data_IF_862624169293
#
_entry.id   IF_862624169293
#
_cell.length_a   1.000
_cell.length_b   1.000
_cell.length_c   1.000
_cell.angle_alpha   90.00
_cell.angle_beta   90.00
_cell.angle_gamma   90.00
#
_symmetry.space_group_name_H-M   'P 1'
#
loop_
_entity.id
_entity.type
_entity.pdbx_description
1 polymer ?
#
# COMPACT_ATOMS: atom_id res chain seq x y z
N UNK A 1 30.05 -18.55 -13.45
CA UNK A 1 28.53 -18.78 -14.42
C UNK A 1 27.47 -19.82 -13.56
N UNK A 2 26.70 -19.52 -12.59
CA UNK A 2 26.19 -20.46 -11.58
C UNK A 2 24.68 -20.52 -12.49
N UNK A 3 24.77 -21.77 -13.14
CA UNK A 3 23.28 -22.39 -13.65
C UNK A 3 21.98 -21.50 -13.14
N UNK A 4 21.31 -20.72 -12.96
CA UNK A 4 20.15 -20.31 -12.65
C UNK A 4 19.38 -21.25 -12.71
N UNK A 5 19.18 -22.16 -11.70
CA UNK A 5 17.66 -23.32 -12.09
C UNK A 5 16.12 -22.54 -12.21
N UNK A 6 15.79 -22.79 -13.33
CA UNK A 6 14.89 -22.50 -14.28
C UNK A 6 13.68 -23.67 -13.00
N UNK A 7 13.11 -23.01 -12.13
CA UNK A 7 11.91 -23.62 -11.67
C UNK A 7 10.28 -23.42 -12.67
N UNK A 8 10.06 -24.82 -12.57
CA UNK A 8 8.73 -24.24 -13.31
C UNK A 8 7.91 -23.97 -12.37
N UNK A 9 6.63 -23.72 -12.55
CA UNK A 9 5.16 -22.98 -11.97
C UNK A 9 4.40 -24.30 -11.27
N UNK A 10 5.40 -25.33 -11.73
CA UNK A 10 4.68 -26.32 -10.67
C UNK A 10 5.23 -25.93 -9.94
N UNK A 11 6.47 -26.04 -9.54
CA UNK A 11 7.35 -26.17 -7.73
C UNK A 11 6.43 -25.27 -7.33
N UNK A 12 6.24 -24.04 -7.63
CA UNK A 12 5.38 -23.13 -6.88
C UNK A 12 4.60 -22.82 -5.78
N UNK A 13 3.56 -24.34 -6.58
CA UNK A 13 2.17 -25.35 -5.95
C UNK A 13 2.72 -25.98 -5.21
N UNK A 14 3.82 -27.38 -5.59
CA UNK A 14 4.42 -27.91 -4.64
C UNK A 14 4.74 -27.28 -3.53
N UNK A 15 5.47 -25.65 -3.09
CA UNK A 15 5.91 -25.35 -2.05
C UNK A 15 4.52 -24.75 -1.22
N UNK A 16 3.86 -24.36 -1.79
CA UNK A 16 2.67 -23.56 -1.48
C UNK A 16 1.74 -24.98 -0.64
N UNK A 17 1.60 -26.31 -1.29
CA UNK A 17 1.10 -27.49 -1.05
C UNK A 17 2.09 -27.53 0.56
N UNK A 18 3.37 -26.94 0.68
CA UNK A 18 4.25 -27.31 2.04
C UNK A 18 4.05 -26.23 3.03
N UNK A 19 3.34 -25.04 2.78
CA UNK A 19 2.82 -24.03 3.34
C UNK A 19 3.82 -23.21 3.50
N UNK A 20 5.35 -22.99 2.72
CA UNK A 20 5.56 -21.95 2.37
C UNK A 20 4.91 -20.84 1.82
N UNK A 21 5.23 -19.26 2.81
CA UNK A 21 4.96 -18.36 2.25
C UNK A 21 5.60 -17.65 0.78
N UNK A 22 5.39 -18.00 0.11
CA UNK A 22 6.27 -16.97 -1.48
C UNK A 22 5.71 -15.62 -1.71
N UNK A 23 6.66 -14.63 -2.41
CA UNK A 23 7.04 -13.60 -3.00
C UNK A 23 6.90 -14.08 -4.48
N UNK A 24 6.43 -14.03 -5.56
CA UNK A 24 6.74 -13.86 -6.72
C UNK A 24 6.19 -12.07 -7.77
N UNK A 25 7.41 -11.75 -7.73
CA UNK A 25 7.46 -10.42 -8.72
C UNK A 25 7.44 -10.76 -9.89
N UNK A 26 6.37 -10.30 -10.47
CA UNK A 26 5.56 -9.95 -11.56
C UNK A 26 6.65 -9.16 -12.47
N UNK A 27 6.00 -9.30 -13.91
CA UNK A 27 6.87 -8.00 -15.29
C UNK A 27 5.96 -7.02 -15.15
N UNK A 28 4.84 -7.14 -14.71
CA UNK A 28 3.33 -6.31 -15.17
C UNK A 28 2.18 -6.87 -14.11
N UNK A 29 1.15 -5.27 -13.83
CA UNK A 29 0.30 -5.73 -13.60
C UNK A 29 -0.87 -6.91 -14.22
N UNK A 30 -1.07 -7.09 -15.55
CA UNK A 30 -1.45 -7.87 -16.32
C UNK A 30 -1.08 -9.54 -16.28
N UNK A 31 0.40 -9.55 -16.05
CA UNK A 31 1.06 -11.06 -15.27
C UNK A 31 0.65 -11.34 -14.14
N UNK A 32 0.18 -10.50 -12.95
CA UNK A 32 -0.39 -10.56 -11.78
C UNK A 32 -1.45 -11.06 -11.84
N UNK A 33 -2.57 -10.62 -12.35
CA UNK A 33 -4.04 -11.19 -12.88
C UNK A 33 -3.82 -12.46 -13.75
N UNK A 34 -3.02 -12.43 -14.55
CA UNK A 34 -3.08 -13.92 -15.16
C UNK A 34 -2.32 -15.03 -14.28
N UNK A 35 -1.44 -15.07 -13.51
CA UNK A 35 -1.09 -15.94 -12.77
C UNK A 35 -2.42 -16.00 -11.48
N UNK A 36 -2.80 -15.12 -11.13
CA UNK A 36 -4.09 -14.99 -9.77
C UNK A 36 -4.98 -16.32 -10.42
N UNK A 37 -5.15 -16.25 -11.80
CA UNK A 37 -6.16 -16.61 -12.50
C UNK A 37 -6.25 -17.90 -13.00
N UNK A 38 -4.99 -18.79 -12.58
CA UNK A 38 -4.71 -19.73 -12.57
C UNK A 38 -4.55 -20.65 -11.78
N UNK A 39 -3.87 -19.80 -10.64
CA UNK A 39 -3.81 -20.23 -9.17
C UNK A 39 -5.28 -20.54 -8.48
N UNK A 40 -5.74 -19.47 -8.67
CA UNK A 40 -7.29 -19.51 -8.07
C UNK A 40 -8.10 -20.67 -8.30
N UNK A 41 -7.63 -21.02 -9.64
CA UNK A 41 -8.87 -22.39 -10.45
C UNK A 41 -7.98 -23.32 -9.45
N UNK A 42 -6.49 -23.55 -9.50
CA UNK A 42 -5.91 -24.53 -9.19
C UNK A 42 -6.08 -25.17 -7.46
N UNK A 43 -5.91 -24.35 -6.59
CA UNK A 43 -6.19 -24.42 -5.18
C UNK A 43 -6.98 -23.97 -4.73
N UNK A 44 -8.30 -24.74 -3.88
CA UNK A 44 -9.38 -23.74 -3.43
C UNK A 44 -8.68 -23.47 -1.45
N UNK A 45 -9.18 -22.53 -1.35
CA UNK A 45 -8.77 -22.13 -0.16
C UNK A 45 -7.05 -20.96 -0.47
N UNK A 46 -5.99 -20.96 -0.94
CA UNK A 46 -4.87 -20.00 -0.81
C UNK A 46 -5.63 -18.63 -0.61
N UNK A 47 -4.71 -18.03 0.32
CA UNK A 47 -4.75 -16.53 0.47
C UNK A 47 -3.53 -15.90 -0.08
N UNK A 48 -4.16 -15.24 -1.23
CA UNK A 48 -3.62 -14.29 -2.20
C UNK A 48 -3.69 -13.08 -1.89
N UNK A 49 -2.48 -12.12 -1.94
CA UNK A 49 -1.97 -10.89 -1.87
C UNK A 49 -1.57 -10.99 -3.40
N UNK A 50 -2.29 -9.31 -3.79
CA UNK A 50 -2.04 -8.67 -5.21
C UNK A 50 -1.53 -7.19 -5.21
N UNK A 51 -0.17 -6.95 -5.01
CA UNK A 51 0.25 -5.80 -4.85
C UNK A 51 0.82 -5.41 -5.89
N UNK A 52 -0.12 -4.20 -7.02
CA UNK A 52 0.00 -3.85 -8.18
C UNK A 52 0.91 -2.86 -7.87
N UNK A 53 1.45 -2.10 -8.60
CA UNK A 53 2.09 -0.69 -8.98
C UNK A 53 1.11 0.16 -8.91
N UNK A 54 1.78 1.59 -8.87
CA UNK A 54 0.83 2.98 -8.60
C UNK A 54 0.57 3.47 -9.59
N UNK A 55 0.63 2.72 -11.05
CA UNK A 55 0.73 3.47 -12.35
C UNK A 55 0.61 4.59 -12.77
N UNK A 56 1.57 5.02 -12.09
CA UNK A 56 2.74 6.27 -12.63
C UNK A 56 4.24 6.05 -12.82
N UNK A 57 4.91 6.92 -13.63
CA UNK A 57 5.97 7.12 -13.57
C UNK A 57 6.85 7.39 -12.63
N UNK A 58 8.17 6.98 -12.21
CA UNK A 58 9.26 7.67 -11.50
C UNK A 58 9.00 9.50 -12.56
N UNK A 59 9.31 10.27 -11.11
CA UNK A 59 8.85 11.51 -11.05
C UNK A 59 7.96 12.31 -11.97
N UNK A 60 6.23 11.44 -12.11
CA UNK A 60 5.63 11.67 -12.90
C UNK A 60 4.95 12.82 -11.55
N UNK A 61 4.52 14.24 -12.32
CA UNK A 61 3.64 15.16 -11.47
C UNK A 61 2.13 14.79 -10.93
N UNK A 62 1.75 13.65 -11.02
CA UNK A 62 0.42 13.19 -10.89
C UNK A 62 0.64 12.22 -9.66
N UNK A 63 -0.38 12.12 -8.97
CA UNK A 63 -0.34 10.60 -8.17
C UNK A 63 -0.75 9.67 -8.47
N UNK A 64 -0.64 8.63 -7.79
CA UNK A 64 -1.45 7.28 -8.03
C UNK A 64 -2.84 7.79 -7.37
N UNK A 65 -3.52 7.01 -8.39
CA UNK A 65 -5.29 6.91 -8.17
C UNK A 65 -5.80 6.33 -6.78
N UNK A 66 -6.35 7.58 -6.24
CA UNK A 66 -7.03 7.09 -4.89
C UNK A 66 -7.16 5.92 -5.00
N UNK A 67 -8.22 4.97 -5.39
CA UNK A 67 -8.59 3.55 -5.63
C UNK A 67 -7.49 2.31 -5.70
N UNK A 68 -6.43 2.79 -6.32
CA UNK A 68 -4.93 2.24 -6.64
C UNK A 68 -4.55 2.69 -5.27
N UNK A 69 -4.38 3.95 -4.19
CA UNK A 69 -3.61 3.70 -2.90
C UNK A 69 -4.63 2.94 -1.91
N UNK A 70 -5.86 2.71 -2.74
CA UNK A 70 -6.33 2.55 -1.52
C UNK A 70 -6.43 0.42 -1.68
N UNK A 71 -6.26 -0.09 -2.70
CA UNK A 71 -6.30 -1.08 -2.43
C UNK A 71 -5.01 -1.85 -2.20
N UNK A 72 -3.62 -0.82 -2.70
CA UNK A 72 -2.63 -1.23 -2.00
C UNK A 72 -2.42 -1.25 -0.13
N UNK A 73 -3.09 -0.50 0.19
CA UNK A 73 -3.44 -0.24 1.74
C UNK A 73 -3.72 -1.56 2.28
N UNK A 74 -4.98 -1.83 1.63
CA UNK A 74 -5.86 -3.44 1.61
C UNK A 74 -4.99 -4.39 1.74
N UNK A 75 -4.17 -4.70 0.50
CA UNK A 75 -3.17 -5.76 0.31
C UNK A 75 -2.27 -5.47 1.43
N UNK A 76 -1.54 -4.43 1.68
CA UNK A 76 -0.32 -4.31 2.79
C UNK A 76 -0.75 -5.27 4.06
N UNK A 77 -2.25 -5.01 4.12
CA UNK A 77 -2.57 -5.46 5.66
C UNK A 77 -3.21 -7.10 5.65
N UNK A 78 -2.96 -7.60 4.18
CA UNK A 78 -3.25 -8.92 4.14
C UNK A 78 -2.39 -10.12 4.36
N UNK A 79 -1.13 -9.19 3.72
CA UNK A 79 0.46 -9.62 3.92
C UNK A 79 1.02 -10.68 4.84
N UNK A 80 0.41 -10.22 6.11
CA UNK A 80 0.92 -11.38 6.87
C UNK A 80 -0.04 -12.71 6.85
N UNK A 81 -0.83 -12.81 6.53
CA UNK A 81 -2.16 -14.32 6.73
C UNK A 81 -1.50 -14.36 5.32
N UNK A 82 -1.23 -14.01 4.08
CA UNK A 82 -1.19 -14.49 2.85
C UNK A 82 -0.06 -15.86 2.61
N UNK A 83 -0.61 -16.50 1.57
CA UNK A 83 0.03 -17.78 1.64
C UNK A 83 1.46 -17.34 0.36
N UNK A 84 0.79 -16.40 -0.99
CA UNK A 84 0.99 -16.44 -1.91
C UNK A 84 1.11 -14.74 -2.17
N UNK A 85 2.35 -14.12 -2.42
CA UNK A 85 1.83 -12.53 -2.50
C UNK A 85 2.82 -11.89 -4.13
N UNK A 86 2.01 -11.62 -4.95
CA UNK A 86 1.94 -11.32 -6.07
C UNK A 86 2.25 -9.90 -6.24
N UNK A 87 3.40 -9.39 -6.80
CA UNK A 87 3.58 -8.45 -6.82
C UNK A 87 4.52 -7.71 -8.16
N UNK A 88 3.96 -6.70 -8.72
CA UNK A 88 4.88 -5.74 -9.41
C UNK A 88 6.21 -5.60 -9.11
N UNK A 89 7.36 -5.59 -9.85
CA UNK A 89 8.73 -5.68 -10.25
C UNK A 89 9.23 -4.25 -9.53
N UNK A 90 8.14 -3.38 -10.06
CA UNK A 90 7.99 -1.67 -9.38
C UNK A 90 8.55 -1.29 -7.88
N UNK A 91 7.69 -2.47 -7.64
CA UNK A 91 7.46 -2.00 -5.95
C UNK A 91 8.36 -2.64 -4.72
N UNK A 92 9.55 -3.50 -5.62
CA UNK A 92 10.87 -3.30 -5.32
C UNK A 92 11.56 -2.36 -4.93
N UNK A 93 11.50 -1.68 -5.61
CA UNK A 93 12.63 0.09 -5.79
C UNK A 93 11.83 0.82 -4.87
N UNK A 94 10.33 1.03 -4.14
CA UNK A 94 9.54 1.93 -3.21
C UNK A 94 10.39 1.94 -2.48
N UNK A 95 10.03 2.95 -1.23
CA UNK A 95 10.36 3.00 0.22
C UNK A 95 8.66 2.81 0.96
N UNK A 96 8.93 2.49 1.80
CA UNK A 96 7.37 1.54 2.59
C UNK A 96 7.75 1.91 4.08
N UNK A 97 6.28 2.58 4.68
CA UNK A 97 6.46 2.90 6.68
C UNK A 97 6.69 1.31 6.99
N UNK A 98 7.36 1.52 7.31
CA UNK A 98 6.59 -0.28 8.54
C UNK A 98 5.78 -0.68 8.93
N UNK A 99 5.38 -1.93 9.03
CA UNK A 99 4.39 -2.60 8.63
C UNK A 99 3.15 -2.14 9.67
N UNK A 100 3.54 -1.54 10.94
CA UNK A 100 3.08 -0.88 12.33
C UNK A 100 2.31 -0.10 12.37
N UNK A 101 2.85 0.81 11.00
CA UNK A 101 1.80 1.97 10.99
C UNK A 101 0.48 1.92 9.80
N UNK A 102 0.36 0.89 9.29
CA UNK A 102 -1.07 0.14 8.55
C UNK A 102 -1.73 -0.54 9.50
N UNK A 103 -1.05 -1.08 10.51
CA UNK A 103 -1.69 -2.13 11.49
C UNK A 103 -2.13 -2.00 13.01
N UNK A 104 -1.37 -0.60 13.31
CA UNK A 104 -1.60 -0.03 14.42
C UNK A 104 -2.83 0.71 15.49
N UNK A 105 -3.48 0.47 14.29
CA UNK A 105 -4.88 1.47 14.76
C UNK A 105 -5.46 0.94 15.75
N UNK A 106 -6.72 1.63 16.39
CA UNK A 106 -7.05 1.43 17.58
C UNK A 106 -8.27 0.64 17.35
N UNK A 107 -8.59 -0.81 18.19
CA UNK A 107 -9.82 -1.42 17.76
C UNK A 107 -10.95 -0.67 18.47
N UNK A 108 -12.04 -0.49 18.45
CA UNK A 108 -13.43 -0.10 19.22
C UNK A 108 -13.98 -0.92 18.91
N UNK A 109 -14.70 -1.40 20.48
CA UNK A 109 -15.25 -2.40 20.65
C UNK A 109 -17.21 -1.86 21.42
N UNK A 110 -18.04 -2.51 20.97
CA UNK A 110 -19.70 -2.59 21.91
C UNK A 110 -19.56 -2.35 23.07
N UNK A 111 -19.86 -0.88 23.41
CA UNK A 111 -20.19 -0.64 25.20
C UNK A 111 -18.33 0.07 25.32
N UNK A 112 -17.41 0.81 24.77
CA UNK A 112 -16.68 1.69 24.55
C UNK A 112 -17.16 2.68 24.80
N UNK A 113 -16.55 3.63 25.33
CA UNK A 113 -16.54 5.19 25.40
C UNK A 113 -16.22 5.69 23.95
N UNK A 114 -17.18 6.65 23.31
CA UNK A 114 -16.53 7.29 22.02
C UNK A 114 -17.94 8.13 21.79
N UNK A 115 -17.70 9.42 21.63
CA UNK A 115 -18.27 10.55 21.08
C UNK A 115 -18.34 10.31 19.42
N UNK A 116 -19.65 10.56 18.55
CA UNK A 116 -19.57 10.49 17.30
C UNK A 116 -18.32 11.68 16.88
N UNK A 117 -18.23 13.10 17.61
CA UNK A 117 -17.34 14.20 17.64
C UNK A 117 -15.81 13.14 17.16
N UNK A 118 -15.54 12.35 18.74
CA UNK A 118 -13.94 12.16 18.53
C UNK A 118 -13.81 10.92 17.06
N UNK A 119 -14.72 10.17 16.87
CA UNK A 119 -14.68 9.09 16.04
C UNK A 119 -14.27 10.11 14.39
N UNK A 120 -15.16 11.15 14.60
CA UNK A 120 -15.31 11.73 12.67
C UNK A 120 -13.97 12.72 13.27
N UNK A 121 -13.20 13.33 14.09
CA UNK A 121 -11.50 13.89 14.28
C UNK A 121 -10.37 12.65 13.29
N UNK A 122 -10.90 11.07 14.25
CA UNK A 122 -10.11 10.33 13.83
C UNK A 122 -10.23 9.79 12.27
N UNK A 123 -11.33 9.93 12.16
CA UNK A 123 -12.07 9.03 10.49
C UNK A 123 -11.15 10.20 9.90
N UNK A 124 -11.03 11.17 9.90
CA UNK A 124 -10.53 12.78 9.14
C UNK A 124 -8.96 12.60 9.15
N UNK A 125 -8.56 12.31 10.45
CA UNK A 125 -6.88 12.20 10.45
C UNK A 125 -6.43 11.12 9.62
N UNK A 126 -7.01 10.29 9.70
CA UNK A 126 -7.11 8.81 8.82
C UNK A 126 -7.29 9.22 7.08
N UNK A 127 -7.52 10.04 6.84
CA UNK A 127 -8.08 10.51 5.67
C UNK A 127 -9.09 9.60 4.98
N UNK A 128 -10.06 9.65 5.84
CA UNK A 128 -11.52 8.78 5.35
C UNK A 128 -12.56 10.18 4.43
N UNK A 129 -12.99 10.01 3.98
CA UNK A 129 -13.59 10.98 2.54
C UNK A 129 -15.11 10.95 3.31
N UNK A 130 -15.31 12.46 4.15
CA UNK A 130 -16.97 12.27 4.18
C UNK A 130 -18.31 12.51 2.99
N UNK A 131 -19.26 11.34 2.97
CA UNK A 131 -20.02 11.38 1.93
C UNK A 131 -21.47 11.35 2.39
N UNK A 132 -22.22 11.42 2.06
CA UNK A 132 -23.96 11.05 2.40
C UNK A 132 -24.18 10.04 2.24
N UNK A 133 -23.57 8.60 1.89
CA UNK A 133 -23.78 7.17 1.36
C UNK A 133 -22.49 6.58 1.48
N UNK A 134 -21.72 5.58 1.87
CA UNK A 134 -20.70 5.14 1.76
C UNK A 134 -20.86 4.15 -0.10
N UNK A 135 -19.64 4.09 -0.53
CA UNK A 135 -19.89 3.31 -1.53
C UNK A 135 -18.61 2.84 -2.30
N UNK A 136 -17.67 3.67 -1.14
CA UNK A 136 -16.32 2.99 -1.90
C UNK A 136 -15.34 2.63 -0.81
N UNK A 137 -13.88 2.63 -0.63
CA UNK A 137 -13.09 2.39 -0.07
C UNK A 137 -12.39 3.78 0.97
N UNK A 138 -12.41 3.98 2.35
CA UNK A 138 -11.99 5.00 2.83
C UNK A 138 -13.42 6.06 3.08
N UNK A 139 -14.15 6.00 3.06
CA UNK A 139 -15.56 6.78 2.87
C UNK A 139 -16.32 6.20 4.26
N UNK A 140 -16.91 7.47 4.87
CA UNK A 140 -17.66 7.27 5.95
C UNK A 140 -18.78 8.68 5.55
N UNK A 141 -19.87 8.40 6.26
CA UNK A 141 -20.96 9.47 6.61
C UNK A 141 -21.83 8.84 8.15
N UNK A 142 -22.73 9.75 8.41
CA UNK A 142 -23.00 10.32 9.53
C UNK A 142 -24.01 10.83 9.40
N UNK A 143 -25.29 10.18 9.82
CA UNK A 143 -26.57 10.65 9.77
C UNK A 143 -27.30 10.21 11.62
N UNK A 144 -27.91 11.42 12.68
CA UNK A 144 -28.20 10.88 13.58
C UNK A 144 -27.31 10.43 14.18
N UNK A 145 -27.65 9.24 15.24
CA UNK A 145 -26.96 8.60 16.26
C UNK A 145 -25.81 7.45 15.49
N UNK A 146 -25.72 6.98 14.21
CA UNK A 146 -25.07 6.21 13.26
C UNK A 146 -24.09 6.84 12.48
N UNK A 147 -23.35 6.02 12.53
CA UNK A 147 -21.80 6.19 11.60
C UNK A 147 -21.80 4.96 11.23
N UNK A 148 -21.66 5.01 9.27
CA UNK A 148 -21.56 4.51 8.50
C UNK A 148 -19.87 4.17 8.34
N UNK A 149 -18.93 3.61 7.88
CA UNK A 149 -17.47 3.37 7.69
C UNK A 149 -17.60 2.53 7.01
N UNK A 150 -16.39 2.22 5.68
CA UNK A 150 -15.91 1.15 4.91
C UNK A 150 -14.25 1.55 5.15
N UNK A 151 -13.82 0.87 5.45
CA UNK A 151 -12.19 0.51 6.05
C UNK A 151 -11.22 -0.55 5.07
N UNK A 152 -11.84 -1.30 4.83
CA UNK A 152 -11.48 -2.43 3.46
C UNK A 152 -10.94 -3.17 4.30
N UNK A 153 -10.76 -2.93 5.70
CA UNK A 153 -10.29 -4.29 6.46
C UNK A 153 -11.16 -5.49 6.65
N UNK A 154 -12.23 -5.19 5.99
CA UNK A 154 -13.50 -5.92 6.74
C UNK A 154 -14.11 -6.73 5.41
N UNK A 155 -14.70 -7.47 5.37
CA UNK A 155 -14.76 -7.78 3.63
C UNK A 155 -16.48 -7.31 3.27
N UNK A 156 -17.13 -6.60 4.24
CA UNK A 156 -18.01 -5.15 4.27
C UNK A 156 -17.99 -3.90 4.88
N UNK A 157 -18.57 -3.05 4.67
CA UNK A 157 -18.45 -1.81 5.30
C UNK A 157 -19.20 -1.87 6.49
N UNK A 158 -19.10 -1.29 8.01
CA UNK A 158 -19.15 -1.07 9.13
C UNK A 158 -20.40 -0.14 9.51
N UNK A 159 -21.53 -0.36 9.91
CA UNK A 159 -22.56 0.39 11.04
C UNK A 159 -22.42 0.36 12.15
N UNK A 160 -22.24 1.43 13.18
CA UNK A 160 -22.04 1.79 14.38
C UNK A 160 -23.31 2.31 14.83
N UNK A 161 -24.32 1.88 15.62
CA UNK A 161 -25.34 2.95 16.67
C UNK A 161 -24.54 3.12 18.00
N UNK A 162 -24.49 4.52 18.10
CA UNK A 162 -24.16 5.16 19.77
C UNK A 162 -25.68 5.76 19.81
N UNK A 163 -24.87 5.39 21.42
CA UNK A 163 -26.38 5.80 22.62
C UNK A 163 -25.79 6.73 23.49
N UNK A 164 -25.73 8.18 23.16
CA UNK A 164 -25.01 9.08 24.34
C UNK A 164 -23.77 9.17 23.77
N UNK A 165 -22.85 8.85 24.39
CA UNK A 165 -21.33 8.57 24.38
C UNK A 165 -20.38 7.44 24.44
N UNK A 166 -21.31 6.48 24.15
CA UNK A 166 -21.06 5.01 24.02
C UNK A 166 -21.07 4.24 22.49
N UNK A 167 -20.39 3.41 21.75
CA UNK A 167 -21.03 2.44 21.15
C UNK A 167 -21.94 1.59 21.20
N UNK A 168 -23.41 1.46 21.03
CA UNK A 168 -24.61 0.43 21.14
C UNK A 168 -24.71 -0.54 20.91
N UNK A 169 -24.15 -0.73 19.17
CA UNK A 169 -23.92 -1.56 18.57
C UNK A 169 -23.44 -1.11 17.38
N UNK A 170 -22.65 -2.40 16.55
CA UNK A 170 -22.00 -2.47 15.57
C UNK A 170 -22.37 -3.83 14.47
N UNK A 171 -22.57 -3.85 13.21
CA UNK A 171 -23.06 -3.83 12.24
C UNK A 171 -21.81 -3.92 11.32
N UNK A 172 -22.03 -5.11 9.92
CA UNK A 172 -21.81 -5.50 8.89
C UNK A 172 -23.27 -4.72 8.19
N UNK A 173 -22.86 -4.28 7.04
CA UNK A 173 -23.88 -3.83 5.75
C UNK A 173 -23.46 -4.42 4.67
N UNK A 174 -24.46 -4.39 3.83
CA UNK A 174 -23.93 -4.48 2.23
C UNK A 174 -24.04 -3.09 1.34
N UNK A 175 -22.83 -2.60 0.74
CA UNK A 175 -22.61 -1.51 0.14
C UNK A 175 -24.00 -1.37 -0.85
N UNK A 176 -24.42 -2.21 -1.60
CA UNK A 176 -25.69 -2.02 -2.81
C UNK A 176 -26.94 -1.74 -2.16
N UNK A 177 -27.00 -2.65 -1.61
CA UNK A 177 -28.49 -2.96 -0.69
C UNK A 177 -28.61 -1.94 -0.08
N UNK A 178 -27.34 -1.33 1.26
CA UNK A 178 -27.20 -0.56 2.50
C UNK A 178 -28.30 -1.28 3.39
N UNK A 179 -28.33 -2.70 3.84
CA UNK A 179 -29.17 -2.85 4.74
C UNK A 179 -27.72 -4.15 5.19
N UNK A 180 -28.18 -4.20 6.80
CA UNK A 180 -27.61 -5.18 7.35
C UNK A 180 -27.40 -6.33 7.34
N UNK A 181 -26.05 -6.95 7.45
CA UNK A 181 -26.26 -8.28 7.20
C UNK A 181 -25.64 -9.19 8.68
N UNK A 182 -24.62 -8.58 9.25
CA UNK A 182 -24.49 -9.11 10.29
C UNK A 182 -24.30 -8.75 11.42
N UNK A 183 -23.60 -9.28 12.98
CA UNK A 183 -23.34 -7.97 14.00
C UNK A 183 -21.74 -8.69 14.46
N UNK A 184 -20.99 -7.60 14.78
CA UNK A 184 -19.83 -8.07 15.28
C UNK A 184 -19.51 -7.09 16.54
N UNK A 185 -18.90 -7.56 17.36
CA UNK A 185 -18.44 -6.83 18.51
C UNK A 185 -17.56 -5.83 18.45
N UNK A 186 -16.36 -5.68 17.83
CA UNK A 186 -15.20 -4.64 17.43
C UNK A 186 -15.27 -4.47 16.05
N UNK A 187 -14.65 -3.40 15.74
CA UNK A 187 -14.14 -3.11 14.23
C UNK A 187 -12.44 -2.01 14.92
N UNK A 188 -11.90 -2.31 13.60
CA UNK A 188 -10.63 -2.15 13.37
C UNK A 188 -10.86 -0.27 12.22
N UNK A 189 -10.27 0.30 12.10
CA UNK A 189 -9.74 1.47 11.33
C UNK A 189 -8.37 1.17 10.73
N UNK A 190 -8.55 1.62 9.61
CA UNK A 190 -7.21 1.59 8.21
C UNK A 190 -7.02 2.88 8.17
N UNK A 191 -5.57 2.98 7.91
CA UNK A 191 -4.97 4.76 7.40
C UNK A 191 -5.68 5.03 5.99
N UNK A 192 -6.24 5.84 5.75
CA UNK A 192 -6.34 6.10 4.28
C UNK A 192 -5.50 6.56 3.35
N UNK A 193 -4.22 6.73 3.84
CA UNK A 193 -2.83 6.86 3.42
C UNK A 193 -1.91 5.83 3.17
N UNK A 194 -0.82 5.64 2.12
CA UNK A 194 0.16 5.42 2.50
C UNK A 194 1.58 6.01 3.06
N UNK A 195 1.58 7.08 3.96
CA UNK A 195 2.10 7.55 4.61
C UNK A 195 1.53 8.29 5.61
N UNK A 196 2.06 8.16 6.84
CA UNK A 196 1.85 9.17 7.94
C UNK A 196 1.65 11.16 7.41
N UNK A 197 0.71 11.57 8.03
CA UNK A 197 0.33 12.82 7.85
C UNK A 197 0.24 13.66 9.26
N UNK A 198 0.95 13.08 10.22
CA UNK A 198 1.01 13.86 12.28
C UNK A 198 1.93 14.73 12.01
N UNK A 199 2.31 15.58 13.45
CA UNK A 199 2.67 16.64 13.40
C UNK A 199 4.27 16.00 13.92
N UNK A 200 4.57 14.63 14.12
CA UNK A 200 5.65 14.26 13.77
C UNK A 200 6.63 13.91 12.57
N UNK A 201 5.78 13.38 11.56
CA UNK A 201 5.96 13.03 10.52
C UNK A 201 6.19 14.99 9.83
N UNK A 202 5.22 15.97 9.54
CA UNK A 202 5.27 17.22 9.34
C UNK A 202 6.87 17.69 10.00
N UNK A 203 7.12 17.27 11.16
CA UNK A 203 8.40 17.77 11.75
C UNK A 203 9.58 17.39 10.92
N UNK A 204 9.78 16.31 10.70
CA UNK A 204 11.04 15.44 10.50
C UNK A 204 10.55 15.72 8.99
N UNK A 205 9.79 16.00 8.31
CA UNK A 205 9.71 16.49 7.15
C UNK A 205 10.40 17.79 6.86
N UNK A 206 10.21 18.54 7.53
CA UNK A 206 10.93 20.15 7.37
C UNK A 206 12.61 19.91 7.79
N UNK A 207 12.78 18.64 8.98
CA UNK A 207 14.20 18.68 8.71
C UNK A 207 14.74 17.68 7.41
N UNK A 208 14.51 16.87 6.89
CA UNK A 208 14.89 15.98 6.13
C UNK A 208 14.96 17.17 5.06
N UNK A 209 14.10 17.97 4.46
CA UNK A 209 13.34 18.70 2.90
C UNK A 209 14.67 19.85 3.10
N UNK A 210 15.17 20.08 4.36
CA UNK A 210 16.36 21.26 4.53
C UNK A 210 17.71 20.77 4.09
N UNK A 211 17.61 19.36 5.12
CA UNK A 211 19.18 18.65 4.39
C UNK A 211 19.23 17.75 2.45
N UNK A 212 17.85 17.92 2.45
CA UNK A 212 17.81 17.47 0.83
C UNK A 212 17.90 18.99 -0.16
N UNK A 213 17.79 20.18 0.45
CA UNK A 213 17.24 21.33 -0.51
C UNK A 213 17.81 22.32 0.27
N UNK A 214 19.00 22.64 1.01
CA UNK A 214 19.65 24.00 1.66
C UNK A 214 19.25 24.92 0.84
N UNK A 215 19.61 24.89 -0.47
CA UNK A 215 19.67 25.87 -1.35
C UNK A 215 18.49 26.87 -2.07
N UNK A 216 17.27 25.91 -0.86
CA UNK A 216 15.69 26.04 -1.76
C UNK A 216 14.93 27.04 -0.23
N UNK A 217 14.28 28.21 -0.73
CA UNK A 217 13.85 29.09 0.20
C UNK A 217 12.26 28.00 -0.12
N UNK A 218 12.00 27.10 1.63
CA UNK A 218 10.96 26.31 1.82
C UNK A 218 9.75 26.91 1.93
N UNK A 219 9.65 28.58 2.01
CA UNK A 219 8.81 29.48 1.35
C UNK A 219 7.56 29.26 0.22
N UNK A 220 8.90 29.37 -0.56
CA UNK A 220 8.95 29.50 -1.94
C UNK A 220 8.09 28.24 -2.76
N UNK A 221 8.56 27.07 -2.10
CA UNK A 221 8.24 25.50 -2.53
C UNK A 221 6.67 25.54 -2.22
N UNK A 222 6.36 25.00 -3.11
CA UNK A 222 4.70 24.85 -3.21
C UNK A 222 4.59 23.58 -2.51
N UNK A 223 5.07 22.30 -2.64
CA UNK A 223 5.32 21.78 -2.11
C UNK A 223 5.62 21.15 -0.58
N UNK A 224 6.49 21.77 0.04
CA UNK A 224 6.76 21.99 1.04
C UNK A 224 5.69 22.44 2.19
N UNK A 225 5.22 24.08 1.52
CA UNK A 225 4.01 24.21 1.88
C UNK A 225 2.74 23.48 2.50
N UNK A 226 2.73 22.91 0.95
CA UNK A 226 1.44 21.93 1.00
C UNK A 226 1.59 20.56 2.43
N UNK A 227 2.56 20.00 2.28
CA UNK A 227 3.15 18.87 3.29
C UNK A 227 2.73 19.24 4.75
N UNK A 228 3.44 20.78 5.12
CA UNK A 228 3.84 21.40 6.17
C UNK A 228 2.01 22.25 6.70
N UNK A 229 0.60 21.62 5.92
CA UNK A 229 -0.89 22.08 6.11
C UNK A 229 -1.09 20.94 6.51
N UNK A 230 -0.09 19.45 6.40
CA UNK A 230 -1.03 17.99 6.06
C UNK A 230 -1.89 18.03 4.84
N UNK A 231 -1.58 18.71 3.92
CA UNK A 231 -2.20 18.25 2.51
C UNK A 231 -1.11 17.30 1.56
N UNK A 232 -1.68 16.57 1.03
CA UNK A 232 -0.80 15.83 -0.17
C UNK A 232 -0.72 16.37 -1.22
N UNK A 233 -0.01 16.87 -1.65
CA UNK A 233 -0.21 17.38 -3.44
C UNK A 233 0.52 16.26 -4.38
N UNK A 234 0.26 16.55 -5.01
CA UNK A 234 0.07 15.38 -6.61
C UNK A 234 1.53 15.45 -6.55
N UNK A 235 1.87 14.51 -7.09
CA UNK A 235 3.32 13.70 -7.05
C UNK A 235 4.17 13.20 -6.00
N UNK A 236 3.32 13.40 -4.40
CA UNK A 236 4.06 13.48 -3.49
C UNK A 236 4.81 11.59 -3.71
N UNK A 237 4.60 10.99 -4.00
CA UNK A 237 5.41 9.79 -4.40
C UNK A 237 7.22 9.52 -4.88
N UNK A 238 6.90 11.13 -5.22
CA UNK A 238 8.54 11.48 -5.27
C UNK A 238 9.28 11.89 -4.23
N UNK A 239 8.44 12.08 -3.03
CA UNK A 239 9.18 12.15 -2.26
C UNK A 239 8.80 11.63 -0.70
N UNK A 240 8.83 10.23 -0.88
CA UNK A 240 8.30 9.12 -0.04
C UNK A 240 9.45 8.61 1.33
N UNK A 241 10.81 8.88 0.57
CA UNK A 241 12.01 9.17 1.03
C UNK A 241 12.02 9.53 2.62
N UNK A 242 11.19 10.63 2.33
CA UNK A 242 11.95 11.69 3.18
C UNK A 242 10.68 12.02 4.07
N UNK A 243 9.51 11.72 3.45
CA UNK A 243 8.19 11.71 4.13
C UNK A 243 7.65 10.44 5.24
N UNK A 244 8.53 9.22 5.19
CA UNK A 244 8.69 8.29 5.94
C UNK A 244 9.78 8.53 6.94
N UNK A 245 9.66 7.96 8.49
CA UNK A 245 10.53 8.49 9.76
C UNK A 245 11.57 7.47 9.07
N UNK A 246 11.46 6.18 9.03
CA UNK A 246 11.89 5.00 8.74
C UNK A 246 12.03 3.76 7.67
N UNK A 247 11.95 4.53 6.71
CA UNK A 247 11.61 3.84 5.70
C UNK A 247 12.54 2.67 5.66
N UNK A 248 11.18 1.60 4.70
CA UNK A 248 11.88 0.04 5.03
C UNK A 248 11.42 -0.47 3.26
N UNK A 249 12.39 -0.85 3.07
CA UNK A 249 12.35 -1.31 1.51
C UNK A 249 11.21 -2.88 1.43
N UNK A 250 10.78 -2.89 0.15
CA UNK A 250 9.56 -4.09 -0.02
C UNK A 250 9.50 -5.65 0.49
N UNK A 251 11.41 -5.53 0.30
CA UNK A 251 11.35 -7.30 1.14
C UNK A 251 10.96 -7.44 2.55
N UNK A 252 11.49 -6.00 3.19
CA UNK A 252 11.17 -5.93 4.60
C UNK A 252 9.86 -5.94 5.26
N UNK A 253 9.09 -5.12 4.35
CA UNK A 253 7.72 -5.18 4.03
C UNK A 253 7.10 -6.55 3.89
N UNK A 254 7.64 -7.23 3.23
CA UNK A 254 6.86 -8.71 3.00
C UNK A 254 7.78 -9.67 3.28
N UNK A 255 8.12 -10.00 4.32
CA UNK A 255 8.16 -11.47 4.79
C UNK A 255 8.14 -12.74 4.20
N UNK A 256 8.75 -13.19 3.43
CA UNK A 256 8.28 -14.70 2.88
C UNK A 256 9.73 -15.88 3.02
N UNK A 257 8.97 -16.94 2.79
CA UNK A 257 10.14 -17.89 2.83
C UNK A 257 11.04 -18.12 1.46
N UNK A 258 10.26 -17.90 0.51
CA UNK A 258 10.85 -17.78 -1.00
C UNK A 258 10.49 -16.93 -1.77
N UNK A 259 11.50 -16.82 -2.86
CA UNK A 259 11.38 -15.63 -3.61
C UNK A 259 11.71 -15.70 -4.70
N UNK A 260 10.63 -15.62 -5.62
CA UNK A 260 11.24 -15.70 -7.20
C UNK A 260 10.88 -15.15 -7.95
N UNK A 261 10.87 -14.50 -9.08
CA UNK A 261 11.02 -13.12 -10.27
C UNK A 261 10.35 -14.21 -11.46
N UNK A 262 9.70 -13.50 -12.40
CA UNK A 262 9.35 -13.96 -13.83
C UNK A 262 10.26 -13.53 -14.56
N UNK A 263 10.95 -12.42 -14.69
CA UNK A 263 11.58 -11.72 -15.70
C UNK A 263 12.75 -10.36 -15.19
N UNK A 264 13.91 -11.19 -15.17
CA UNK A 264 15.07 -10.26 -14.08
C UNK A 264 15.26 -9.56 -15.33
N UNK A 265 15.16 -9.11 -16.46
CA UNK A 265 15.81 -8.10 -17.58
C UNK A 265 14.89 -6.71 -17.06
N UNK A 266 13.45 -7.24 -16.43
CA UNK A 266 13.06 -5.75 -15.77
C UNK A 266 13.38 -4.86 -14.86
N UNK A 267 14.04 -5.63 -13.68
CA UNK A 267 14.69 -4.61 -12.99
C UNK A 267 15.74 -3.68 -13.19
N UNK A 268 16.63 -4.64 -14.23
CA UNK A 268 17.85 -3.73 -14.61
C UNK A 268 17.62 -2.56 -15.68
N UNK A 269 16.49 -3.10 -16.78
CA UNK A 269 16.06 -1.70 -17.24
C UNK A 269 15.22 -0.74 -16.43
N UNK A 270 14.57 -1.16 -15.46
CA UNK A 270 13.79 -0.05 -14.72
C UNK A 270 14.72 0.72 -14.05
N UNK A 271 15.98 0.54 -13.78
CA UNK A 271 17.11 1.16 -13.14
C UNK A 271 17.81 2.27 -13.78
N UNK A 272 17.81 2.00 -14.87
CA UNK A 272 17.93 2.61 -16.03
C UNK A 272 16.97 3.78 -16.57
N UNK A 273 16.08 3.01 -16.59
CA UNK A 273 14.21 3.99 -16.75
C UNK A 273 14.40 5.05 -15.86
N UNK A 274 14.61 4.57 -14.64
CA UNK A 274 14.47 5.60 -13.52
C UNK A 274 15.63 7.13 -13.39
N UNK A 275 16.81 6.21 -14.51
CA UNK A 275 18.43 7.52 -14.06
C UNK A 275 17.54 8.58 -15.61
N UNK A 276 17.23 7.89 -16.52
CA UNK A 276 16.44 8.52 -17.74
C UNK A 276 15.68 9.56 -17.37
N UNK A 277 14.30 8.92 -16.47
CA UNK A 277 13.67 9.93 -16.47
C UNK A 277 14.17 10.93 -15.26
N UNK A 278 14.89 10.54 -14.23
CA UNK A 278 15.45 11.93 -13.58
C UNK A 278 16.25 12.78 -14.50
N UNK A 279 17.07 12.60 -15.08
CA UNK A 279 17.50 13.64 -16.10
C UNK A 279 16.68 14.34 -17.20
N UNK A 280 15.54 13.68 -17.71
CA UNK A 280 14.88 14.54 -18.55
C UNK A 280 13.77 15.74 -17.20
N UNK A 281 13.19 14.97 -16.32
CA UNK A 281 12.64 16.09 -15.31
C UNK A 281 13.21 17.13 -14.46
N UNK A 282 14.87 16.88 -14.27
CA UNK A 282 15.43 17.88 -13.74
C UNK A 282 16.22 18.93 -14.21
N UNK A 283 15.47 19.34 -15.70
CA UNK A 283 16.00 20.51 -16.53
C UNK A 283 14.40 21.44 -15.90
N UNK A 284 13.89 21.06 -15.32
CA UNK A 284 12.31 21.99 -14.58
C UNK A 284 12.66 22.18 -13.47
N UNK A 285 12.09 23.82 -12.88
CA UNK A 285 12.32 24.10 -11.73
C UNK A 285 11.65 23.61 -10.65
N UNK A 286 11.79 21.89 -10.63
CA UNK A 286 10.95 21.39 -9.23
C UNK A 286 12.22 20.95 -8.07
N UNK A 287 12.08 20.66 -7.03
CA UNK A 287 12.84 20.01 -5.90
C UNK A 287 13.07 18.33 -6.42
N UNK A 288 13.67 18.26 -6.93
CA UNK A 288 14.06 16.24 -7.25
C UNK A 288 14.84 15.99 -6.10
N UNK A 289 14.28 15.14 -5.90
CA UNK A 289 15.36 13.85 -4.78
C UNK A 289 16.23 13.28 -6.56
N UNK A 290 17.10 12.73 -5.78
CA UNK A 290 18.15 11.81 -6.99
C UNK A 290 17.31 10.94 -6.54
N UNK A 291 17.50 9.77 -8.06
CA UNK A 291 17.30 8.33 -7.81
C UNK A 291 17.77 7.47 -7.20
N UNK A 292 18.93 7.97 -6.21
CA UNK A 292 19.50 7.20 -4.94
C UNK A 292 18.62 7.14 -4.03
N UNK A 293 18.47 8.53 -3.50
CA UNK A 293 17.34 9.12 -2.31
C UNK A 293 15.80 8.86 -2.87
N UNK A 294 15.31 8.89 -3.80
CA UNK A 294 13.70 8.29 -3.94
C UNK A 294 14.00 6.62 -3.90
N UNK A 295 15.17 6.42 -4.91
CA UNK A 295 13.76 4.86 -4.72
C UNK A 295 15.46 4.16 -4.02
N UNK A 296 14.70 2.36 -3.61
CA UNK A 296 15.75 1.92 -3.05
C UNK A 296 16.42 1.18 -4.09
N UNK A 297 17.64 0.54 -3.74
CA UNK A 297 18.35 0.19 -5.02
C UNK A 297 18.19 -1.72 -4.64
N UNK A 298 17.23 -2.73 -5.01
CA UNK A 298 17.05 -3.62 -4.95
C UNK A 298 18.07 -4.95 -4.83
N UNK A 299 19.11 -4.98 -5.57
CA UNK A 299 20.12 -5.49 -5.73
C UNK A 299 20.78 -6.15 -5.02
N UNK A 300 21.25 -5.81 -3.49
CA UNK A 300 21.68 -6.20 -2.92
C UNK A 300 20.65 -7.83 -2.04
N UNK A 301 19.34 -7.40 -1.67
CA UNK A 301 18.31 -7.98 -1.01
C UNK A 301 18.13 -9.27 -2.59
N UNK A 302 17.98 -9.19 -3.66
CA UNK A 302 17.66 -9.41 -4.59
C UNK A 302 19.01 -10.76 -4.42
N UNK A 303 20.47 -10.48 -4.15
CA UNK A 303 21.39 -11.80 -4.23
C UNK A 303 20.98 -12.58 -2.80
N UNK A 304 20.96 -11.33 -1.78
CA UNK A 304 20.91 -12.36 -0.35
C UNK A 304 19.69 -12.60 0.02
N UNK A 305 18.42 -12.76 -0.81
CA UNK A 305 17.82 -13.63 -0.38
C UNK A 305 17.33 -14.91 -1.60
N UNK A 306 18.85 -15.13 -2.67
CA UNK A 306 18.30 -16.06 -3.31
C UNK A 306 17.22 -16.42 -4.65
N UNK A 307 16.61 -14.89 -5.04
CA UNK A 307 16.04 -15.05 -5.61
C UNK A 307 16.16 -15.89 -7.22
N UNK A 308 15.02 -16.80 -7.12
CA UNK A 308 15.15 -17.49 -8.36
C UNK A 308 13.85 -17.30 -9.38
N UNK A 309 15.00 -17.19 -10.75
CA UNK A 309 13.76 -16.67 -11.90
C UNK A 309 12.84 -18.39 -12.16
N UNK A 310 11.59 -17.89 -12.40
CA UNK A 310 10.79 -18.63 -12.95
C UNK A 310 10.19 -18.78 -14.02
N UNK A 311 10.43 -19.59 -15.52
CA UNK A 311 9.50 -19.31 -16.27
C UNK A 311 7.95 -20.14 -16.61
N UNK A 312 7.57 -19.19 -16.50
CA UNK A 312 6.16 -19.42 -16.90
C UNK A 312 6.14 -20.14 -18.26
N UNK A 313 5.82 -21.33 -18.16
CA UNK A 313 5.42 -22.29 -19.56
C UNK A 313 3.70 -21.46 -19.93
N UNK A 314 3.93 -21.01 -21.01
CA UNK A 314 2.52 -20.81 -21.73
C UNK A 314 2.26 -22.79 -21.77
N UNK A 315 1.19 -23.21 -21.13
CA UNK A 315 0.86 -24.10 -22.28
C UNK A 315 -0.65 -23.65 -22.61
N UNK A 316 -0.22 -23.87 -23.93
CA UNK A 316 -1.35 -23.68 -25.14
C UNK A 316 -2.03 -25.05 -24.84
N UNK A 317 -3.53 -24.12 -24.46
CA UNK A 317 -4.70 -25.91 -24.43
C UNK A 317 -5.30 -25.34 -25.87
#
# INVERSE_FOLDING_TARGET
MKKQNKENFKSIIDLLIKQQKILLICSSNAEIDYIDSIISNTKENLKISRFYDREILPYDHFSTPDDIVKKRISEILKIDNSDLILSSYKNIYEYYPEYRFFGSLKTYSVGDRLTISNLKDVLESLNYIRVDKVKALNEYSHRGGVVDINSGRFKNPIRIDFFDDSIESIREFDIKSQRSISETNSFKLNTGYEIPLDDQTVNMFKEKWRDEFPEIDERTSRFFNNITKRNLPEGYENYLSILIEKPINFFNLVKCDKYFITDNSKITNYSKFIKERFNDENNDSRELLSPSRLFFNPQLDLERKNIRKIKLISTEF
#
